data_IF_596674302209
#
_entry.id   IF_596674302209
#
_cell.length_a   1.000
_cell.length_b   1.000
_cell.length_c   1.000
_cell.angle_alpha   90.00
_cell.angle_beta   90.00
_cell.angle_gamma   90.00
#
_symmetry.space_group_name_H-M   'P 1'
#
loop_
_entity.id
_entity.type
_entity.pdbx_description
1 polymer ?
#
# COMPACT_ATOMS: atom_id res chain seq x y z
N UNK A 1 18.28 -28.49 -7.78
CA UNK A 1 17.15 -27.38 -9.02
C UNK A 1 17.47 -26.13 -8.41
N UNK A 2 18.66 -25.41 -9.18
CA UNK A 2 18.61 -23.99 -8.36
C UNK A 2 17.59 -23.41 -9.69
N UNK A 3 16.25 -22.66 -9.17
CA UNK A 3 15.38 -21.91 -9.77
C UNK A 3 16.29 -20.54 -9.89
N UNK A 4 16.36 -20.34 -11.26
CA UNK A 4 16.98 -19.10 -11.54
C UNK A 4 16.22 -17.88 -10.79
N UNK A 5 16.74 -16.75 -10.46
CA UNK A 5 16.18 -16.04 -9.81
C UNK A 5 16.11 -14.67 -10.96
N UNK A 6 14.88 -14.73 -11.88
CA UNK A 6 15.19 -13.81 -13.27
C UNK A 6 14.58 -12.71 -12.71
N UNK A 7 15.20 -11.80 -12.67
CA UNK A 7 15.52 -10.50 -12.31
C UNK A 7 14.00 -9.61 -13.16
N UNK A 8 12.83 -9.20 -12.63
CA UNK A 8 11.48 -8.59 -13.24
C UNK A 8 12.22 -7.46 -14.50
N UNK A 9 11.33 -8.32 -15.24
CA UNK A 9 11.75 -6.97 -16.88
C UNK A 9 10.59 -6.20 -16.25
N UNK A 10 11.39 -5.29 -16.87
CA UNK A 10 10.50 -3.58 -16.86
C UNK A 10 9.15 -3.58 -17.44
N UNK A 11 8.64 -2.78 -17.66
CA UNK A 11 6.88 -3.09 -18.01
C UNK A 11 7.86 -2.17 -19.92
N UNK A 12 6.90 -2.18 -20.81
CA UNK A 12 7.34 -1.17 -21.83
C UNK A 12 7.35 0.23 -21.49
N UNK A 13 6.26 0.44 -20.74
CA UNK A 13 6.29 2.29 -20.18
C UNK A 13 7.51 2.64 -19.53
N UNK A 14 7.58 1.57 -18.22
CA UNK A 14 9.32 2.33 -17.69
C UNK A 14 10.53 1.97 -18.26
N UNK A 15 10.70 1.48 -19.44
CA UNK A 15 11.53 1.23 -20.49
C UNK A 15 11.39 2.50 -21.48
N UNK A 16 10.69 3.21 -21.58
CA UNK A 16 10.60 4.40 -22.42
C UNK A 16 10.29 5.56 -21.82
N UNK A 17 10.15 4.97 -20.29
CA UNK A 17 10.38 6.47 -19.37
C UNK A 17 12.40 6.26 -18.94
N UNK A 18 12.92 5.15 -19.03
CA UNK A 18 14.14 5.48 -18.70
C UNK A 18 14.92 5.74 -19.76
N UNK A 19 14.47 5.66 -21.30
CA UNK A 19 14.97 6.02 -22.73
C UNK A 19 15.22 7.13 -22.80
N UNK A 20 13.91 7.96 -22.11
CA UNK A 20 13.99 9.34 -22.04
C UNK A 20 14.53 10.32 -20.59
N UNK A 21 14.58 9.67 -19.42
CA UNK A 21 15.52 9.77 -18.66
C UNK A 21 16.94 9.94 -19.51
N UNK A 22 17.69 9.05 -19.67
CA UNK A 22 18.75 9.24 -20.78
C UNK A 22 19.22 9.91 -21.95
N UNK A 23 18.07 10.24 -22.17
CA UNK A 23 17.66 11.33 -23.39
C UNK A 23 17.91 12.70 -22.98
N UNK A 24 17.31 12.97 -21.35
CA UNK A 24 17.69 14.32 -21.05
C UNK A 24 18.43 14.73 -20.17
N UNK A 25 19.26 13.02 -19.46
CA UNK A 25 20.47 13.34 -19.14
C UNK A 25 21.64 13.90 -20.00
N UNK A 26 21.42 13.03 -21.56
CA UNK A 26 22.86 13.15 -22.76
C UNK A 26 22.27 14.66 -22.94
N UNK A 27 21.48 15.16 -23.04
CA UNK A 27 20.96 16.84 -23.70
C UNK A 27 21.07 18.21 -22.26
N UNK A 28 21.52 17.55 -21.50
CA UNK A 28 22.01 18.00 -20.26
C UNK A 28 23.99 17.95 -20.01
N UNK A 29 24.62 16.96 -20.67
CA UNK A 29 25.50 16.88 -20.73
C UNK A 29 26.20 17.32 -21.81
N UNK A 30 25.40 17.40 -22.25
CA UNK A 30 26.14 18.41 -23.75
C UNK A 30 25.73 19.92 -23.78
N UNK A 31 25.03 20.56 -22.96
CA UNK A 31 24.30 21.98 -23.36
C UNK A 31 24.59 23.03 -22.03
N UNK A 32 25.00 21.65 -20.99
CA UNK A 32 25.21 22.35 -18.96
C UNK A 32 24.33 23.20 -18.86
N UNK A 33 23.30 23.33 -19.63
CA UNK A 33 21.81 24.10 -19.54
C UNK A 33 21.43 23.65 -18.15
N UNK A 34 21.46 25.18 -17.05
CA UNK A 34 20.31 24.69 -16.12
C UNK A 34 18.89 24.15 -15.95
N UNK A 35 18.29 24.78 -17.09
CA UNK A 35 17.01 24.13 -17.13
C UNK A 35 16.92 22.69 -17.73
N UNK A 36 17.74 22.37 -18.62
CA UNK A 36 18.02 20.87 -18.78
C UNK A 36 17.99 20.18 -17.47
N UNK A 37 19.18 20.55 -16.78
CA UNK A 37 19.11 19.90 -15.47
C UNK A 37 17.75 19.50 -14.42
N UNK A 38 17.17 21.44 -14.51
CA UNK A 38 15.76 20.80 -13.80
C UNK A 38 14.86 20.24 -14.39
N UNK A 39 14.66 20.18 -15.56
CA UNK A 39 13.90 19.03 -16.56
C UNK A 39 13.93 17.65 -16.36
N UNK A 40 15.39 17.35 -15.99
CA UNK A 40 16.00 15.90 -15.95
C UNK A 40 16.00 15.81 -14.21
N UNK A 41 16.13 16.52 -13.42
CA UNK A 41 15.79 16.22 -12.15
C UNK A 41 14.67 15.85 -11.37
N UNK A 42 13.54 16.61 -12.39
CA UNK A 42 12.15 16.46 -12.32
C UNK A 42 11.64 15.30 -12.48
N UNK A 43 11.64 14.50 -14.08
CA UNK A 43 11.48 13.61 -14.61
C UNK A 43 12.14 12.29 -14.04
N UNK A 44 13.37 12.57 -13.42
CA UNK A 44 13.51 11.65 -13.07
C UNK A 44 13.33 11.33 -11.45
N UNK A 45 12.76 12.05 -10.62
CA UNK A 45 11.86 11.98 -9.63
C UNK A 45 10.25 11.16 -10.07
N UNK A 46 9.72 11.64 -11.08
CA UNK A 46 8.51 10.86 -11.70
C UNK A 46 8.75 9.55 -11.91
N UNK A 47 10.21 9.46 -12.42
CA UNK A 47 10.20 7.75 -13.43
C UNK A 47 10.46 7.36 -11.72
N UNK A 48 11.45 7.54 -10.84
CA UNK A 48 11.48 6.79 -9.68
C UNK A 48 9.94 6.35 -8.72
N UNK A 49 8.96 7.36 -8.72
CA UNK A 49 7.81 7.52 -8.00
C UNK A 49 7.03 6.14 -9.31
N UNK A 50 6.76 6.40 -10.20
CA UNK A 50 6.43 5.17 -11.22
C UNK A 50 7.11 4.18 -11.09
N UNK A 51 8.47 3.79 -11.16
CA UNK A 51 8.97 2.32 -10.82
C UNK A 51 8.69 1.57 -9.30
N UNK A 52 8.61 2.13 -8.73
CA UNK A 52 8.00 1.90 -7.07
C UNK A 52 6.48 1.83 -7.14
N UNK A 53 5.80 2.31 -7.89
CA UNK A 53 4.16 2.41 -7.87
C UNK A 53 4.04 0.60 -8.66
N UNK A 54 5.00 0.61 -9.59
CA UNK A 54 4.46 -0.27 -10.49
C UNK A 54 5.10 -1.68 -10.03
N UNK A 55 6.33 -1.41 -9.32
CA UNK A 55 6.50 -2.51 -8.45
C UNK A 55 6.11 -3.19 -7.68
N UNK A 56 5.59 -1.84 -6.78
CA UNK A 56 4.16 -2.55 -5.62
C UNK A 56 3.02 -3.33 -6.47
N UNK A 57 2.53 -2.56 -7.11
CA UNK A 57 1.06 -3.33 -8.19
C UNK A 57 1.53 -4.39 -8.61
N UNK A 58 2.47 -4.91 -8.85
CA UNK A 58 2.86 -6.24 -10.04
C UNK A 58 2.77 -6.98 -8.71
N UNK A 59 3.27 -7.12 -7.63
CA UNK A 59 4.23 -7.45 -6.11
C UNK A 59 2.26 -8.25 -5.61
N UNK A 60 1.20 -6.56 -5.48
CA UNK A 60 -0.03 -7.25 -4.91
C UNK A 60 -0.57 -7.96 -6.49
N UNK A 61 -0.20 -7.50 -7.65
CA UNK A 61 -0.97 -8.50 -8.25
C UNK A 61 -0.73 -10.32 -8.15
N UNK A 62 0.73 -10.08 -8.16
CA UNK A 62 1.28 -11.73 -7.82
C UNK A 62 0.58 -12.60 -6.47
N UNK A 63 0.02 -11.72 -5.25
CA UNK A 63 -0.20 -11.99 -4.17
C UNK A 63 -2.07 -12.46 -4.16
N UNK A 64 -2.60 -11.54 -5.01
CA UNK A 64 -4.19 -11.27 -4.86
C UNK A 64 -4.24 -12.66 -5.82
N UNK A 65 -3.86 -12.72 -7.18
CA UNK A 65 -3.66 -14.73 -8.25
C UNK A 65 -2.87 -15.40 -7.32
N UNK A 66 -2.48 -15.39 -6.18
CA UNK A 66 -1.91 -16.64 -5.93
C UNK A 66 -2.72 -17.75 -5.44
N UNK A 67 -2.47 -18.91 -5.54
CA UNK A 67 -3.48 -19.76 -4.71
C UNK A 67 -3.41 -20.06 -2.89
N UNK A 68 -1.86 -19.89 -2.63
CA UNK A 68 -0.99 -19.47 -1.64
C UNK A 68 -0.78 -18.13 -1.44
N UNK A 69 -1.69 -16.52 -0.86
CA UNK A 69 -0.97 -16.10 -0.37
C UNK A 69 -0.08 -15.34 0.22
N UNK A 70 -0.21 -16.46 1.42
CA UNK A 70 1.06 -15.60 2.32
C UNK A 70 2.52 -16.22 1.94
N UNK A 71 2.47 -17.62 1.46
CA UNK A 71 3.55 -18.21 0.48
C UNK A 71 4.02 -17.10 -0.67
N UNK A 72 3.44 -16.39 -1.24
CA UNK A 72 3.54 -15.42 -2.59
C UNK A 72 4.42 -14.17 -1.42
N UNK A 73 3.30 -13.69 -0.65
CA UNK A 73 4.30 -12.46 0.21
C UNK A 73 5.26 -13.18 0.97
N UNK A 74 6.01 -14.09 0.90
CA UNK A 74 6.87 -14.37 1.93
C UNK A 74 7.99 -14.78 0.66
N UNK A 75 7.23 -15.18 -0.23
CA UNK A 75 8.66 -14.53 -1.55
C UNK A 75 8.84 -13.37 -2.15
N UNK A 76 8.18 -12.89 -2.23
CA UNK A 76 8.11 -11.44 -2.53
C UNK A 76 9.22 -10.86 -1.54
N UNK A 77 9.16 -11.05 -0.20
CA UNK A 77 9.83 -10.21 1.64
C UNK A 77 10.77 -10.85 1.07
N UNK A 78 11.57 -12.22 1.17
CA UNK A 78 13.05 -13.30 0.63
C UNK A 78 13.27 -12.51 -0.55
N UNK A 79 12.96 -12.00 -1.57
CA UNK A 79 13.44 -11.65 -2.88
C UNK A 79 14.13 -9.96 -2.79
N UNK A 80 13.38 -9.28 -1.99
CA UNK A 80 13.40 -7.96 -1.69
C UNK A 80 14.60 -7.62 -0.96
N UNK A 81 14.68 -8.35 0.42
CA UNK A 81 15.70 -8.28 1.51
C UNK A 81 16.62 -9.23 1.61
N UNK A 82 16.49 -9.94 0.32
CA UNK A 82 17.99 -11.09 0.39
C UNK A 82 17.23 -12.28 0.83
N UNK A 83 17.66 -13.11 0.69
CA UNK A 83 17.83 -14.75 1.56
C UNK A 83 18.21 -14.20 3.27
N UNK A 84 17.69 -13.82 3.86
CA UNK A 84 18.36 -13.81 4.99
C UNK A 84 19.06 -15.08 5.60
N UNK A 85 20.61 -15.01 5.29
CA UNK A 85 21.47 -16.05 5.57
C UNK A 85 20.97 -16.15 7.02
N UNK A 86 20.63 -16.80 7.95
CA UNK A 86 20.54 -17.39 9.45
C UNK A 86 21.64 -17.19 10.42
N UNK A 87 22.54 -16.60 9.63
CA UNK A 87 24.14 -16.17 10.70
C UNK A 87 24.12 -15.17 11.10
N UNK A 88 23.54 -13.79 10.88
CA UNK A 88 23.98 -12.67 11.85
C UNK A 88 22.44 -11.43 11.47
N UNK A 89 21.66 -11.87 12.24
CA UNK A 89 20.70 -10.23 13.03
C UNK A 89 19.33 -11.27 13.66
N UNK A 90 19.77 -11.42 14.78
CA UNK A 90 19.28 -11.76 16.40
C UNK A 90 18.04 -10.00 15.64
N UNK A 91 16.83 -10.78 15.02
CA UNK A 91 16.09 -8.98 14.95
C UNK A 91 15.91 -9.09 16.82
N UNK A 92 16.00 -7.74 17.05
CA UNK A 92 15.99 -7.10 18.68
C UNK A 92 14.41 -6.70 18.66
N UNK A 93 13.26 -6.68 17.85
CA UNK A 93 12.37 -6.78 18.09
C UNK A 93 12.04 -7.78 19.86
N UNK A 94 11.59 -7.04 20.65
CA UNK A 94 11.33 -7.37 21.93
C UNK A 94 9.79 -6.80 21.92
N UNK A 95 8.87 -7.09 22.60
CA UNK A 95 7.60 -7.03 23.40
C UNK A 95 7.09 -5.22 22.86
N UNK A 96 8.03 -4.40 23.72
CA UNK A 96 8.14 -2.94 23.46
C UNK A 96 7.73 -2.76 22.60
N UNK A 97 8.60 -2.66 21.75
CA UNK A 97 8.74 -2.86 20.21
C UNK A 97 7.43 -2.65 19.39
N UNK A 98 7.09 -4.05 19.64
CA UNK A 98 5.94 -4.40 18.63
C UNK A 98 4.76 -4.05 19.50
N UNK A 99 4.29 -3.86 20.32
CA UNK A 99 3.06 -3.00 21.27
C UNK A 99 3.07 -1.80 21.23
N UNK A 100 4.48 -1.18 20.86
CA UNK A 100 4.32 0.46 20.36
C UNK A 100 4.11 0.58 18.95
N UNK A 101 4.67 -0.04 18.36
CA UNK A 101 3.94 -0.46 17.14
C UNK A 101 2.67 -0.28 16.61
N UNK A 102 1.97 -1.08 16.92
CA UNK A 102 0.51 -1.51 16.85
C UNK A 102 -0.20 -0.42 17.68
N UNK A 103 0.21 -0.12 18.78
CA UNK A 103 -0.45 0.91 19.44
C UNK A 103 -0.48 2.48 18.49
N UNK A 104 0.89 2.56 17.98
CA UNK A 104 0.90 3.78 17.17
C UNK A 104 -0.18 3.60 16.08
N UNK A 105 -0.20 2.39 15.29
CA UNK A 105 -0.38 2.29 14.07
C UNK A 105 -2.45 2.25 14.38
N UNK A 106 -2.35 2.13 15.52
CA UNK A 106 -3.93 2.23 15.83
C UNK A 106 -4.36 3.51 15.98
N UNK A 107 -3.34 4.61 16.65
CA UNK A 107 -3.52 5.46 16.83
C UNK A 107 -3.65 6.79 15.15
N UNK A 108 -2.69 6.46 14.79
CA UNK A 108 -2.80 6.77 12.90
C UNK A 108 -3.88 6.67 12.28
N UNK A 109 -4.66 5.46 12.50
CA UNK A 109 -5.96 5.06 11.65
C UNK A 109 -7.18 5.53 12.39
N UNK A 110 -6.61 5.96 13.74
CA UNK A 110 -8.42 7.03 14.68
C UNK A 110 -7.87 8.20 14.15
N UNK A 111 -6.94 8.62 13.43
CA UNK A 111 -6.74 10.41 13.11
C UNK A 111 -7.02 10.26 11.52
N UNK A 112 -6.81 9.04 10.78
CA UNK A 112 -7.39 9.25 9.24
C UNK A 112 -8.81 9.02 9.28
N UNK A 113 -9.53 8.28 10.26
CA UNK A 113 -10.90 8.59 10.58
C UNK A 113 -11.11 9.69 11.04
N UNK A 114 -11.58 10.43 9.93
CA UNK A 114 -12.54 11.68 10.19
C UNK A 114 -13.55 11.62 11.05
N UNK A 115 -13.35 12.50 12.25
CA UNK A 115 -14.84 12.60 13.21
C UNK A 115 -15.57 13.24 12.40
N UNK A 116 -16.41 12.44 11.93
CA UNK A 116 -18.29 12.54 11.33
C UNK A 116 -18.54 13.25 12.98
N UNK A 117 -19.13 14.67 13.00
CA UNK A 117 -19.74 14.87 14.18
C UNK A 117 -21.29 14.65 13.74
N UNK A 118 -21.11 13.16 13.32
CA UNK A 118 -23.09 12.86 13.32
C UNK A 118 -22.81 11.56 14.36
N UNK A 119 -23.12 12.07 15.34
CA UNK A 119 -23.62 10.82 16.63
C UNK A 119 -24.24 10.22 16.17
N UNK A 120 -23.84 8.61 16.21
CA UNK A 120 -24.55 7.67 15.89
C UNK A 120 -25.91 7.90 16.55
N UNK A 121 -26.78 7.96 17.18
CA UNK A 121 -27.57 8.53 17.78
C UNK A 121 -28.56 9.53 17.07
N UNK A 122 -27.51 10.40 16.02
CA UNK A 122 -28.46 11.49 15.05
C UNK A 122 -28.41 10.25 13.47
N UNK A 123 -28.25 10.07 13.68
CA UNK A 123 -28.64 8.33 12.64
C UNK A 123 -29.69 7.44 13.08
N UNK A 124 -30.19 7.40 14.09
CA UNK A 124 -31.03 6.62 14.66
C UNK A 124 -32.06 7.62 14.75
N UNK A 125 -32.05 8.84 14.58
CA UNK A 125 -33.18 9.32 14.51
C UNK A 125 -33.66 9.68 13.12
N UNK A 126 -32.91 9.76 12.39
CA UNK A 126 -33.32 9.82 10.99
C UNK A 126 -34.22 7.99 10.29
N UNK A 127 -34.12 7.46 11.30
CA UNK A 127 -34.41 5.78 11.01
C UNK A 127 -35.92 6.13 11.84
N UNK A 128 -36.97 6.57 10.78
CA UNK A 128 -38.56 6.56 11.37
C UNK A 128 -39.00 4.87 11.17
N UNK A 129 -38.82 4.39 12.62
CA UNK A 129 -39.05 3.46 12.66
C UNK A 129 -40.49 3.20 13.08
N UNK A 130 -41.76 3.01 12.03
CA UNK A 130 -42.98 2.71 12.08
C UNK A 130 -42.48 1.09 12.69
N UNK A 131 -42.87 1.13 14.48
CA UNK A 131 -42.83 -0.25 15.16
C UNK A 131 -43.82 -1.12 14.33
N UNK A 132 -43.59 -2.70 13.96
CA UNK A 132 -45.15 -3.32 13.53
C UNK A 132 -45.93 -3.96 14.28
N UNK A 133 -46.05 -3.49 15.92
CA UNK A 133 -46.77 -3.99 16.79
C UNK A 133 -47.78 -2.71 17.24
N UNK A 134 -49.23 -3.19 16.84
CA UNK A 134 -49.71 -2.73 17.70
C UNK A 134 -50.35 -3.29 19.08
N UNK A 135 -50.41 -2.64 20.17
CA UNK A 135 -50.84 -3.36 21.52
C UNK A 135 -51.66 -4.41 20.74
N UNK A 136 -51.57 -5.61 21.60
CA UNK A 136 -52.94 -6.80 21.65
C UNK A 136 -53.75 -5.84 22.34
N UNK A 137 -55.30 -5.68 22.08
CA UNK A 137 -56.54 -5.60 22.94
C UNK A 137 -56.63 -6.41 23.26
N UNK A 138 -56.56 -6.95 24.33
CA UNK A 138 -56.57 -8.20 25.89
C UNK A 138 -57.87 -8.01 25.38
N UNK A 139 -58.99 -8.68 25.05
CA UNK A 139 -60.52 -9.43 25.10
C UNK A 139 -60.26 -10.02 26.15
N UNK A 140 -60.64 -9.35 27.39
CA UNK A 140 -61.10 -10.19 28.69
C UNK A 140 -62.64 -10.30 28.40
N UNK A 141 -63.05 -10.98 27.66
CA UNK A 141 -64.44 -11.20 28.03
C UNK A 141 -64.41 -12.42 29.39
N UNK A 142 -64.81 -12.51 30.33
CA UNK A 142 -65.60 -13.54 31.40
C UNK A 142 -67.33 -14.09 31.08
#
# INVERSE_FOLDING_TARGET
MLEHHTRKKPSQEERHMKETLDLLREAYEQNRNVNALKAFEEYKKHYLEFSQKNGRMINENRIINADNKQRATWQIINTETGKINNKYTKSTINSEVFNNFFANMGQNITKEIQTTSENSYSYLKQVNIKMPYSPLEGNHGI
#
